data_IF_885358484226
#
_entry.id   IF_885358484226
#
_cell.length_a   1.000
_cell.length_b   1.000
_cell.length_c   1.000
_cell.angle_alpha   90.00
_cell.angle_beta   90.00
_cell.angle_gamma   90.00
#
_symmetry.space_group_name_H-M   'P 1'
#
loop_
_entity.id
_entity.type
_entity.pdbx_description
1 polymer ?
#
# COMPACT_ATOMS: atom_id res chain seq x y z
N UNK A 1 -21.53 16.24 -7.87
CA UNK A 1 -20.61 15.62 -8.40
C UNK A 1 -19.20 16.10 -7.72
N UNK A 2 -18.82 14.71 -7.24
CA UNK A 2 -17.27 15.29 -6.39
C UNK A 2 -16.31 14.67 -7.48
N UNK A 3 -15.60 15.81 -7.32
CA UNK A 3 -14.09 15.85 -8.02
C UNK A 3 -12.84 15.28 -7.34
N UNK A 4 -13.31 14.90 -6.27
CA UNK A 4 -12.38 14.28 -5.02
C UNK A 4 -11.53 13.61 -5.03
N UNK A 5 -10.29 13.58 -5.20
CA UNK A 5 -9.10 12.67 -5.64
C UNK A 5 -8.84 11.52 -4.97
N UNK A 6 -9.09 10.48 -4.12
CA UNK A 6 -8.42 9.66 -3.35
C UNK A 6 -7.63 8.27 -3.57
N UNK A 7 -6.36 8.87 -2.49
CA UNK A 7 -5.38 7.66 -3.53
C UNK A 7 -5.09 6.95 -1.84
N UNK A 8 -5.20 5.60 -2.47
CA UNK A 8 -4.58 4.60 -1.12
C UNK A 8 -3.10 4.20 -0.98
N UNK A 9 -2.95 3.94 0.40
CA UNK A 9 -1.42 3.64 0.24
C UNK A 9 -1.33 2.45 1.25
N UNK A 10 -0.68 1.73 0.75
CA UNK A 10 -0.17 0.07 1.30
C UNK A 10 0.64 0.43 1.73
N UNK A 11 1.56 0.38 3.21
CA UNK A 11 3.03 0.14 3.33
C UNK A 11 3.11 -1.12 3.85
N UNK A 12 3.97 -1.84 2.86
CA UNK A 12 4.19 -3.12 3.16
C UNK A 12 5.95 -3.30 3.15
N UNK A 13 6.67 -3.33 4.98
CA UNK A 13 7.96 -3.69 4.91
C UNK A 13 8.67 -5.04 4.44
N UNK A 14 9.86 -5.39 4.01
CA UNK A 14 10.19 -6.42 3.78
C UNK A 14 10.76 -7.17 5.27
N UNK A 15 10.96 -6.54 6.64
CA UNK A 15 11.34 -7.01 7.58
C UNK A 15 10.84 -6.79 8.54
N UNK A 16 9.37 -7.47 8.48
CA UNK A 16 8.02 -8.02 9.36
C UNK A 16 8.46 -8.62 10.68
N UNK A 17 8.58 -7.97 12.00
CA UNK A 17 8.30 -8.43 13.30
C UNK A 17 7.78 -9.99 13.19
N UNK A 18 8.46 -10.90 13.60
CA UNK A 18 7.29 -11.59 13.69
C UNK A 18 7.90 -13.09 12.45
N UNK A 19 6.52 -13.18 11.29
CA UNK A 19 6.50 -13.79 10.16
C UNK A 19 7.07 -12.74 9.06
N UNK A 20 8.11 -13.67 8.44
CA UNK A 20 9.11 -12.67 7.59
C UNK A 20 8.10 -12.86 6.24
N UNK A 21 8.15 -11.97 5.41
CA UNK A 21 7.03 -12.27 4.12
C UNK A 21 5.72 -12.36 4.38
N UNK A 22 5.21 -11.71 5.75
CA UNK A 22 3.98 -12.60 5.85
C UNK A 22 2.70 -11.50 4.93
N UNK A 23 3.18 -10.68 3.76
CA UNK A 23 2.87 -9.87 3.13
C UNK A 23 2.55 -10.89 1.72
N UNK A 24 2.97 -11.33 1.45
CA UNK A 24 3.34 -12.81 0.54
C UNK A 24 2.56 -14.24 0.97
N UNK A 25 2.29 -14.32 1.81
CA UNK A 25 1.56 -15.29 2.32
C UNK A 25 0.29 -15.13 1.43
N UNK A 26 -0.07 -17.06 0.99
CA UNK A 26 -0.68 -17.45 0.07
C UNK A 26 -2.18 -17.77 1.04
N UNK A 27 -3.14 -16.82 0.53
CA UNK A 27 -4.66 -17.15 1.08
C UNK A 27 -5.62 -17.42 -0.36
N UNK A 28 -6.16 -18.48 0.02
CA UNK A 28 -6.93 -18.37 -1.62
C UNK A 28 -5.96 -18.37 -2.40
N UNK A 29 -4.74 -19.06 -2.91
CA UNK A 29 -3.93 -18.89 -3.38
C UNK A 29 -3.48 -17.42 -4.10
N UNK A 30 -3.92 -16.97 -3.17
CA UNK A 30 -3.61 -15.08 -3.48
C UNK A 30 -2.49 -15.02 -2.23
N UNK A 31 -1.27 -13.61 -2.76
CA UNK A 31 -0.72 -13.40 -1.47
C UNK A 31 -2.03 -12.48 -0.20
N UNK A 32 -1.01 -12.38 0.88
CA UNK A 32 -2.47 -11.44 1.49
C UNK A 32 -2.09 -10.03 0.65
N UNK A 33 -1.26 -9.54 0.41
CA UNK A 33 -1.37 -7.99 0.07
C UNK A 33 -2.01 -7.82 -1.26
N UNK A 34 -1.61 -8.69 -2.21
CA UNK A 34 -2.75 -9.02 -2.90
C UNK A 34 -4.46 -8.67 -2.65
N UNK A 35 -4.58 -9.61 -1.88
CA UNK A 35 -6.43 -9.11 -1.35
C UNK A 35 -6.25 -7.62 -1.15
N UNK A 36 -5.40 -7.26 -0.41
CA UNK A 36 -5.97 -5.55 -0.34
C UNK A 36 -5.73 -4.99 -0.91
N UNK A 37 -4.91 -5.26 -1.94
CA UNK A 37 -4.89 -4.37 -3.49
C UNK A 37 -6.17 -4.72 -3.96
N UNK A 38 -6.51 -5.74 -4.14
CA UNK A 38 -8.13 -6.16 -4.81
C UNK A 38 -9.25 -4.91 -4.55
N UNK A 39 -9.03 -5.35 -2.51
CA UNK A 39 -10.19 -4.34 -2.14
C UNK A 39 -10.69 -3.07 -1.88
N UNK A 40 -8.59 -2.43 -2.43
CA UNK A 40 -8.81 -1.07 -2.44
C UNK A 40 -9.49 -0.81 -4.01
N UNK A 41 -8.69 -1.65 -4.59
CA UNK A 41 -9.37 -0.99 -6.31
C UNK A 41 -10.92 -1.27 -6.23
N UNK A 42 -11.35 -2.24 -6.07
CA UNK A 42 -12.72 -2.40 -5.82
C UNK A 42 -13.98 -1.05 -5.09
N UNK A 43 -13.14 -0.13 -4.79
CA UNK A 43 -13.46 0.69 -3.63
C UNK A 43 -14.17 1.97 -5.11
N UNK A 44 -14.56 2.11 -5.05
CA UNK A 44 -14.90 3.17 -6.13
C UNK A 44 -14.93 4.82 -5.74
N UNK A 45 -14.41 4.85 -4.17
CA UNK A 45 -14.01 6.03 -4.57
C UNK A 45 -12.59 6.30 -4.01
N UNK A 46 -11.85 5.19 -4.74
CA UNK A 46 -10.27 4.85 -4.34
C UNK A 46 -10.15 4.98 -5.59
N UNK A 47 -9.20 6.48 -6.32
CA UNK A 47 -8.58 6.67 -7.83
C UNK A 47 -7.68 5.60 -8.28
N UNK A 48 -6.76 5.48 -6.87
CA UNK A 48 -5.31 5.18 -7.49
C UNK A 48 -4.93 4.32 -6.08
N UNK A 49 -4.23 3.08 -6.38
CA UNK A 49 -3.84 2.17 -5.24
C UNK A 49 -2.37 2.53 -5.05
N UNK A 50 -1.85 2.42 -4.63
CA UNK A 50 -0.01 2.80 -4.04
C UNK A 50 0.37 2.00 -3.62
N UNK A 51 1.32 1.00 -3.35
CA UNK A 51 2.02 0.12 -2.30
C UNK A 51 3.54 0.94 -2.46
N UNK A 52 3.65 1.23 -0.76
CA UNK A 52 5.09 1.69 -0.68
C UNK A 52 5.92 0.61 0.08
N UNK A 53 7.23 0.01 -0.86
CA UNK A 53 7.73 -1.08 0.05
C UNK A 53 8.99 -0.59 -0.52
N UNK A 54 10.49 -1.59 0.93
CA UNK A 54 11.52 -1.94 0.61
C UNK A 54 11.89 -3.60 -0.01
N UNK A 55 10.77 -3.64 -0.42
CA UNK A 55 11.12 -5.38 -0.96
C UNK A 55 11.00 -5.59 -2.06
N UNK A 56 11.44 -6.14 -3.44
CA UNK A 56 11.45 -6.54 -4.51
C UNK A 56 10.72 -7.15 -4.78
N UNK A 57 10.42 -8.11 -4.16
CA UNK A 57 9.18 -9.22 -4.40
C UNK A 57 7.51 -8.74 -4.21
N UNK A 58 7.90 -7.98 -2.95
CA UNK A 58 6.63 -7.26 -2.60
C UNK A 58 6.03 -6.18 -3.89
N UNK A 59 7.45 -5.78 -3.87
CA UNK A 59 6.74 -4.60 -5.20
C UNK A 59 6.38 -5.40 -6.67
N UNK A 60 7.01 -6.09 -7.01
CA UNK A 60 6.83 -7.08 -7.94
C UNK A 60 5.21 -7.81 -8.03
N UNK A 61 4.78 -8.89 -6.76
CA UNK A 61 3.96 -8.91 -6.97
C UNK A 61 2.35 -7.72 -6.63
N UNK A 62 2.69 -6.89 -6.21
CA UNK A 62 2.04 -5.32 -5.83
C UNK A 62 2.07 -4.79 -7.59
N UNK A 63 2.90 -5.04 -8.82
CA UNK A 63 2.65 -4.72 -9.74
C UNK A 63 2.05 -5.06 -10.75
N UNK A 64 2.02 -6.90 -10.31
CA UNK A 64 1.35 -7.40 -11.31
C UNK A 64 -0.40 -7.65 -10.72
N UNK A 65 -0.73 -7.15 -9.60
CA UNK A 65 -2.06 -6.63 -9.25
C UNK A 65 -2.50 -5.48 -9.37
N UNK A 66 -1.51 -4.69 -10.25
CA UNK A 66 -2.10 -3.28 -10.70
C UNK A 66 -2.07 -1.97 -9.78
N UNK A 67 -1.09 -2.07 -8.56
CA UNK A 67 -0.65 -1.21 -8.04
C UNK A 67 0.25 -0.69 -8.36
N UNK A 68 0.18 0.94 -8.01
CA UNK A 68 1.58 1.47 -8.56
C UNK A 68 2.23 1.38 -7.26
N UNK A 69 3.71 1.64 -7.45
CA UNK A 69 5.06 1.51 -6.94
C UNK A 69 5.45 2.53 -6.22
N UNK A 70 5.98 2.80 -5.07
CA UNK A 70 6.19 3.85 -4.41
C UNK A 70 7.58 3.11 -3.90
N UNK A 71 8.83 2.76 -4.21
CA UNK A 71 10.25 2.83 -3.63
C UNK A 71 10.54 3.21 -2.54
N UNK A 72 10.25 2.13 -1.09
CA UNK A 72 10.86 3.26 0.02
C UNK A 72 11.67 2.53 0.61
N UNK A 73 12.49 3.50 1.18
CA UNK A 73 14.24 3.51 0.97
C UNK A 73 13.95 2.41 2.33
N UNK A 74 15.48 1.62 2.56
CA UNK A 74 15.69 0.71 3.91
C UNK A 74 15.61 1.24 5.42
N UNK A 75 16.22 2.58 5.10
CA UNK A 75 16.14 3.23 6.62
C UNK A 75 14.47 3.92 6.94
N UNK A 76 13.87 3.92 5.97
CA UNK A 76 12.21 4.20 6.59
C UNK A 76 11.17 3.02 6.55
N UNK A 77 12.25 1.24 6.52
CA UNK A 77 11.63 0.63 6.59
C UNK A 77 11.71 -0.55 7.59
N UNK A 78 12.26 -0.06 8.47
CA UNK A 78 12.97 -0.56 9.59
C UNK A 78 11.97 -0.63 10.81
N UNK A 79 12.29 -1.89 11.77
CA UNK A 79 11.17 -2.10 12.60
C UNK A 79 10.73 -0.49 13.57
N UNK A 80 11.63 0.31 14.17
CA UNK A 80 11.14 1.38 14.51
C UNK A 80 11.27 2.49 13.94
N UNK A 81 11.09 2.53 12.30
CA UNK A 81 10.64 3.36 11.49
C UNK A 81 9.33 4.02 12.30
N UNK A 82 9.16 5.05 12.43
CA UNK A 82 7.79 5.69 12.42
C UNK A 82 6.70 5.60 11.08
N UNK A 83 5.80 5.23 11.30
CA UNK A 83 5.04 5.08 9.96
C UNK A 83 5.15 6.06 9.11
N UNK A 84 4.29 7.07 9.89
CA UNK A 84 4.22 8.32 9.82
C UNK A 84 5.59 9.20 8.40
N UNK A 85 6.89 8.62 8.68
CA UNK A 85 7.70 9.30 7.75
C UNK A 85 7.63 8.38 6.65
N UNK A 86 6.87 7.05 6.58
CA UNK A 86 6.95 6.37 5.28
C UNK A 86 6.05 7.31 4.28
N UNK A 87 4.48 7.83 5.20
CA UNK A 87 3.62 8.51 4.99
C UNK A 87 4.18 9.86 4.19
N UNK A 88 4.99 11.03 4.92
CA UNK A 88 5.58 12.14 4.41
C UNK A 88 6.79 11.34 2.94
N UNK A 89 7.36 10.27 2.86
CA UNK A 89 7.94 10.05 1.48
C UNK A 89 6.89 9.32 0.60
N UNK A 90 5.76 8.75 0.75
CA UNK A 90 4.72 8.85 -0.20
C UNK A 90 4.32 10.18 -0.80
N UNK A 91 4.19 11.11 -0.13
CA UNK A 91 3.46 12.41 -0.59
C UNK A 91 4.82 12.75 -1.08
N UNK A 92 5.58 13.11 -0.74
CA UNK A 92 7.03 13.41 -1.56
C UNK A 92 7.06 13.09 -2.64
N UNK A 93 6.94 11.54 -2.65
CA UNK A 93 7.27 10.90 -4.09
C UNK A 93 6.18 11.20 -5.09
N UNK A 94 5.10 11.56 -5.10
CA UNK A 94 3.97 12.00 -5.80
C UNK A 94 4.24 13.47 -5.74
N UNK A 95 4.77 14.34 -5.10
CA UNK A 95 4.34 15.85 -5.14
C UNK A 95 5.80 16.26 -6.27
N UNK A 96 6.86 15.47 -6.76
CA UNK A 96 7.74 15.22 -7.42
C UNK A 96 7.35 14.83 -8.59
N UNK A 97 6.17 14.31 -9.01
CA UNK A 97 5.71 13.49 -10.00
C UNK A 97 4.66 14.38 -10.28
N UNK A 98 4.34 15.31 -9.58
CA UNK A 98 3.21 16.50 -10.35
C UNK A 98 2.36 15.51 -10.06
N UNK A 99 1.27 14.87 -9.56
CA UNK A 99 0.44 13.93 -9.07
C UNK A 99 -0.04 14.41 -7.77
N UNK A 100 -1.28 14.98 -8.12
CA UNK A 100 -2.24 15.34 -7.26
C UNK A 100 -3.34 14.77 -6.76
N UNK A 101 -3.65 14.71 -5.42
CA UNK A 101 -5.01 14.24 -4.86
C UNK A 101 -5.41 14.94 -3.71
N UNK A 102 -6.79 15.11 -3.72
CA UNK A 102 -7.34 15.31 -2.22
C UNK A 102 -7.56 14.39 -0.60
N UNK A 103 -7.12 12.85 -1.06
CA UNK A 103 -7.68 12.62 0.47
C UNK A 103 -6.49 11.43 0.19
N UNK A 104 -5.86 11.30 0.87
CA UNK A 104 -4.40 10.43 1.92
C UNK A 104 -5.11 9.37 2.48
N UNK A 105 -5.68 7.60 2.16
CA UNK A 105 -6.29 6.88 2.72
C UNK A 105 -5.08 5.68 3.02
N UNK A 106 -4.24 5.36 3.77
CA UNK A 106 -3.56 4.58 4.74
C UNK A 106 -4.36 3.26 5.02
N UNK A 107 -3.74 2.16 3.86
CA UNK A 107 -4.65 0.58 4.16
C UNK A 107 -3.84 0.22 4.86
N UNK A 108 -3.57 -1.03 5.66
CA UNK A 108 -3.16 -2.13 6.78
C UNK A 108 -2.92 -3.42 4.91
N UNK A 109 -1.75 -3.60 4.83
CA UNK A 109 -1.09 -4.73 3.99
C UNK A 109 -1.72 -6.21 4.50
N UNK A 110 -2.27 -6.58 5.46
CA UNK A 110 -2.32 -7.69 6.07
C UNK A 110 -3.90 -7.88 6.87
N UNK A 111 -5.03 -7.36 6.34
CA UNK A 111 -6.28 -7.12 6.92
C UNK A 111 -7.23 -7.40 5.67
N UNK A 112 -6.94 -8.37 5.30
CA UNK A 112 -8.16 -8.58 3.89
C UNK A 112 -9.29 -9.05 4.16
N UNK A 113 -9.81 -9.39 4.97
CA UNK A 113 -11.02 -9.62 5.41
C UNK A 113 -11.71 -8.55 5.99
N UNK A 114 -11.21 -7.66 6.38
CA UNK A 114 -11.77 -6.22 6.99
C UNK A 114 -11.49 -5.17 5.89
N UNK A 115 -10.60 -5.39 5.38
CA UNK A 115 -10.80 -4.20 4.17
C UNK A 115 -11.35 -3.48 3.39
N UNK A 116 -12.48 -4.35 2.97
CA UNK A 116 -13.73 -3.62 2.25
C UNK A 116 -14.27 -3.20 3.31
N UNK A 117 -14.75 -3.66 4.00
CA UNK A 117 -16.06 -3.18 5.22
C UNK A 117 -15.15 -1.57 5.67
N UNK A 118 -13.89 -1.86 6.04
CA UNK A 118 -13.65 -0.84 6.72
C UNK A 118 -13.14 0.64 5.74
N UNK A 119 -13.30 0.21 4.53
CA UNK A 119 -12.97 1.46 2.85
C UNK A 119 -14.26 1.87 3.13
N UNK A 120 -15.36 0.87 3.33
CA UNK A 120 -16.60 1.35 2.82
C UNK A 120 -17.52 2.45 3.61
#
# INVERSE_FOLDING_TARGET
>A
MSNIKTYAFIFARAGSKGLKNKNLFKIGGKPLIAHSIEAAQNNKKIHKVFVSSDSKEIKNVSRDYGAEIIDRPKNLAMDRTPEWLAWQHSVEHLRRKNEDFDVFLSLPSTSPLRSQLDIN
#
